data_IF_472793969915
#
_entry.id   IF_472793969915
#
_cell.length_a   1.000
_cell.length_b   1.000
_cell.length_c   1.000
_cell.angle_alpha   90.00
_cell.angle_beta   90.00
_cell.angle_gamma   90.00
#
_symmetry.space_group_name_H-M   'P 1'
#
loop_
_entity.id
_entity.type
_entity.pdbx_description
1 polymer ?
#
# COMPACT_ATOMS: atom_id res chain seq x y z
N UNK A 1 12.50 16.46 -1.38
CA UNK A 1 13.24 15.27 -1.24
C UNK A 1 13.17 14.53 -2.37
N UNK A 2 15.15 14.39 -3.64
CA UNK A 2 14.26 13.82 -4.75
C UNK A 2 14.08 12.52 -4.86
N UNK A 3 13.14 12.22 -6.03
CA UNK A 3 12.62 10.74 -6.44
C UNK A 3 13.48 9.50 -5.71
N UNK A 4 14.66 9.81 -6.27
CA UNK A 4 16.03 8.60 -5.93
C UNK A 4 16.10 8.66 -4.41
N UNK A 5 16.11 9.38 -3.95
CA UNK A 5 16.49 9.24 -2.54
C UNK A 5 15.29 8.59 -1.78
N UNK A 6 13.69 9.02 -1.84
CA UNK A 6 13.00 8.08 -1.53
C UNK A 6 12.89 6.76 -1.89
N UNK A 7 12.95 6.44 -2.97
CA UNK A 7 13.01 5.18 -3.28
C UNK A 7 14.11 4.08 -2.59
N UNK A 8 15.37 4.78 -2.33
CA UNK A 8 16.31 4.59 -1.85
C UNK A 8 16.41 4.16 0.00
N UNK A 9 15.59 5.20 0.42
CA UNK A 9 15.41 4.80 1.88
C UNK A 9 14.16 4.10 1.80
N UNK A 10 13.04 3.65 0.73
CA UNK A 10 12.16 2.92 1.24
C UNK A 10 13.00 1.85 1.13
N UNK A 11 13.55 1.01 0.20
CA UNK A 11 14.19 -0.07 0.06
C UNK A 11 15.29 -0.60 1.23
N UNK A 12 15.98 0.52 1.65
CA UNK A 12 17.02 0.60 3.02
C UNK A 12 15.86 -0.01 4.02
N UNK A 13 14.87 0.61 4.24
CA UNK A 13 13.70 0.31 5.38
C UNK A 13 13.27 -1.32 5.30
N UNK A 14 13.13 -1.76 4.00
CA UNK A 14 12.34 -3.04 3.64
C UNK A 14 14.04 -3.48 3.93
N UNK A 15 14.95 -4.02 3.67
CA UNK A 15 15.69 -4.56 4.15
C UNK A 15 15.92 -4.57 5.91
N UNK A 16 16.13 -3.36 6.43
CA UNK A 16 16.08 -3.37 7.84
C UNK A 16 15.11 -4.43 7.97
N UNK A 17 13.91 -4.27 8.03
CA UNK A 17 12.73 -4.86 8.94
C UNK A 17 12.61 -6.10 8.64
N UNK A 18 12.98 -6.82 7.36
CA UNK A 18 13.44 -8.05 6.99
C UNK A 18 14.38 -9.11 7.74
N UNK A 19 15.43 -8.05 8.33
CA UNK A 19 16.91 -8.41 8.75
C UNK A 19 16.56 -8.76 10.47
N UNK A 20 15.35 -8.31 11.22
CA UNK A 20 15.09 -8.33 12.67
C UNK A 20 14.61 -9.81 12.82
N UNK A 21 13.68 -10.56 11.56
CA UNK A 21 13.79 -12.19 11.86
C UNK A 21 12.56 -12.77 12.77
N UNK A 22 11.46 -11.47 13.07
CA UNK A 22 10.61 -11.94 14.23
C UNK A 22 9.58 -10.90 13.29
N UNK A 23 10.23 -10.31 12.31
CA UNK A 23 9.35 -8.93 11.34
C UNK A 23 7.90 -10.05 11.17
N UNK A 24 6.49 -9.36 10.83
CA UNK A 24 5.31 -9.87 10.18
C UNK A 24 4.63 -8.61 9.63
N UNK A 25 4.18 -8.98 8.72
CA UNK A 25 3.53 -8.06 7.64
C UNK A 25 3.20 -6.85 7.80
N UNK A 26 3.06 -6.50 9.31
CA UNK A 26 2.78 -4.96 9.91
C UNK A 26 3.87 -4.57 10.19
N UNK A 27 4.91 -4.96 10.48
CA UNK A 27 6.46 -4.82 11.05
C UNK A 27 6.61 -3.74 9.27
N UNK A 28 6.03 -3.78 8.28
CA UNK A 28 6.67 -3.22 7.16
C UNK A 28 5.42 -2.03 6.88
N UNK A 29 4.08 -1.64 7.44
CA UNK A 29 3.93 -0.80 7.30
C UNK A 29 3.84 0.27 7.26
N UNK A 30 5.34 1.15 8.43
CA UNK A 30 5.08 2.23 8.79
C UNK A 30 6.57 2.54 7.50
N UNK A 31 7.26 1.57 6.75
CA UNK A 31 7.85 1.80 5.56
C UNK A 31 7.02 2.29 4.60
N UNK A 32 5.93 1.35 4.56
CA UNK A 32 4.88 1.90 3.06
C UNK A 32 4.48 2.79 3.24
N UNK A 33 4.03 3.65 4.16
CA UNK A 33 2.92 4.87 4.89
C UNK A 33 4.35 6.31 4.51
N UNK A 34 5.28 5.63 5.27
CA UNK A 34 6.48 6.88 4.70
C UNK A 34 7.07 6.51 3.53
N UNK A 35 6.94 5.39 2.38
CA UNK A 35 6.97 5.88 0.70
C UNK A 35 6.02 6.94 0.36
N UNK A 36 4.49 6.59 0.92
CA UNK A 36 3.69 7.42 0.10
C UNK A 36 3.41 8.33 0.54
N UNK A 37 3.57 9.20 1.62
CA UNK A 37 3.71 10.20 2.22
C UNK A 37 4.78 11.24 1.16
N UNK A 38 5.71 10.88 1.62
CA UNK A 38 7.00 11.03 0.75
C UNK A 38 7.23 11.30 -0.68
N UNK A 39 6.30 10.52 -1.14
CA UNK A 39 6.77 10.34 -2.62
C UNK A 39 5.34 11.51 -2.98
N UNK A 40 4.01 11.25 -2.37
CA UNK A 40 2.66 12.18 -2.33
C UNK A 40 3.16 13.96 -2.32
N UNK A 41 4.60 14.38 -1.23
CA UNK A 41 4.79 15.89 -1.01
C UNK A 41 5.97 15.92 -2.23
N UNK A 42 6.68 15.10 -2.54
CA UNK A 42 7.42 15.55 -3.93
C UNK A 42 6.90 15.60 -5.49
N UNK A 43 5.69 14.91 -5.35
CA UNK A 43 4.65 15.48 -6.77
C UNK A 43 3.60 16.16 -6.17
N UNK A 44 3.85 16.74 -5.38
CA UNK A 44 2.99 18.47 -5.03
C UNK A 44 1.50 18.23 -4.23
N UNK A 45 1.54 17.19 -3.81
CA UNK A 45 0.21 16.44 -2.90
C UNK A 45 0.53 16.53 -0.98
N UNK A 46 0.39 17.86 -0.78
CA UNK A 46 1.23 18.15 0.15
C UNK A 46 0.85 17.45 1.49
N UNK A 47 -0.43 17.66 1.25
CA UNK A 47 -1.72 17.57 2.47
C UNK A 47 -1.98 16.08 2.43
N UNK A 48 -1.51 14.81 1.51
CA UNK A 48 -1.86 14.02 1.69
C UNK A 48 -0.64 12.74 2.78
N UNK A 49 -2.22 12.15 3.10
CA UNK A 49 -1.57 11.12 4.46
C UNK A 49 -2.37 9.67 4.11
N UNK A 50 -1.89 8.72 5.06
CA UNK A 50 -2.20 7.48 5.37
C UNK A 50 -2.43 6.96 6.23
N UNK A 51 -3.43 6.37 6.62
CA UNK A 51 -3.77 5.93 8.14
C UNK A 51 -3.93 4.25 7.67
N UNK A 52 -2.61 3.75 8.55
CA UNK A 52 -2.70 2.16 9.08
C UNK A 52 -3.48 1.90 9.94
N UNK A 53 -4.17 0.66 9.94
CA UNK A 53 -5.10 0.14 10.66
C UNK A 53 -6.14 1.34 10.99
N UNK A 54 -6.89 1.43 9.70
CA UNK A 54 -8.11 2.64 9.61
C UNK A 54 -9.03 2.08 10.97
N UNK A 55 -10.15 2.77 11.41
CA UNK A 55 -11.44 1.59 12.16
C UNK A 55 -12.19 1.11 10.87
N UNK A 56 -13.09 0.35 11.43
CA UNK A 56 -13.60 -0.87 10.22
C UNK A 56 -14.90 0.68 9.41
N UNK A 57 -14.68 -0.85 8.25
CA UNK A 57 -16.13 0.11 7.24
C UNK A 57 -16.65 -0.71 7.14
N UNK A 58 -18.20 -0.27 6.36
CA UNK A 58 -19.26 -1.64 6.23
C UNK A 58 -18.25 -2.23 4.59
N UNK A 59 -17.42 -1.71 3.63
CA UNK A 59 -16.78 -2.96 2.75
C UNK A 59 -15.69 -3.69 3.31
N UNK A 60 -15.88 -3.64 4.73
CA UNK A 60 -14.38 -4.34 5.70
C UNK A 60 -13.12 -3.61 6.18
N UNK A 61 -11.59 -4.01 6.40
CA UNK A 61 -10.75 -3.43 7.11
C UNK A 61 -9.51 -3.12 6.29
N UNK A 62 -9.47 -2.47 4.94
CA UNK A 62 -8.38 -2.43 4.50
C UNK A 62 -6.59 -2.10 5.16
N UNK A 63 -5.55 -2.08 5.38
CA UNK A 63 -4.74 -2.52 6.08
C UNK A 63 -4.35 -0.51 5.96
N UNK A 64 -4.44 0.21 4.54
CA UNK A 64 -4.25 1.39 4.77
C UNK A 64 -5.45 2.25 4.12
N UNK A 65 -5.83 2.71 4.76
CA UNK A 65 -6.31 4.30 3.85
C UNK A 65 -5.86 5.91 3.46
N UNK A 66 -6.53 5.65 2.19
CA UNK A 66 -5.32 7.29 1.96
C UNK A 66 -6.31 7.85 1.36
N UNK A 67 -5.49 9.32 2.47
CA UNK A 67 -6.76 10.58 1.99
C UNK A 67 -6.11 11.87 0.68
N UNK A 68 -7.00 12.67 0.15
CA UNK A 68 -6.12 13.52 -0.09
C UNK A 68 -5.69 14.61 0.33
N UNK A 69 -5.91 14.43 1.81
CA UNK A 69 -5.32 15.62 2.98
C UNK A 69 -6.38 16.68 3.05
N UNK A 70 -7.64 16.53 2.27
CA UNK A 70 -8.83 17.20 3.07
C UNK A 70 -9.31 16.45 4.00
N UNK A 71 -10.52 15.55 3.72
CA UNK A 71 -11.52 14.98 4.07
C UNK A 71 -11.79 14.03 3.20
N UNK A 72 -11.41 13.53 2.13
CA UNK A 72 -12.09 12.48 0.82
C UNK A 72 -11.27 11.76 0.70
N UNK A 73 -11.56 10.41 1.07
CA UNK A 73 -10.46 8.65 1.19
C UNK A 73 -10.72 8.66 -0.66
N UNK A 74 -9.65 8.72 -1.29
CA UNK A 74 -8.93 8.04 -2.67
C UNK A 74 -9.20 7.23 -2.78
N UNK A 75 -8.53 6.44 -1.81
CA UNK A 75 -8.10 4.77 -2.15
C UNK A 75 -7.89 4.03 -0.78
N UNK A 76 -7.02 3.26 -0.88
CA UNK A 76 -6.83 1.95 0.31
C UNK A 76 -6.06 1.12 -0.82
N UNK A 77 -4.73 0.47 0.33
CA UNK A 77 -3.75 -0.21 0.39
C UNK A 77 -4.26 -1.42 1.16
N UNK A 78 -4.49 -2.61 0.01
CA UNK A 78 -4.31 -4.12 1.09
C UNK A 78 -2.69 -4.44 1.03
N UNK A 79 -1.97 -4.83 1.74
CA UNK A 79 -0.82 -5.61 2.00
C UNK A 79 -0.93 -6.90 2.27
N UNK A 80 0.67 -7.74 2.15
CA UNK A 80 0.41 -9.19 2.06
C UNK A 80 2.01 -9.12 2.40
N UNK A 81 2.34 -10.35 3.02
CA UNK A 81 3.65 -10.54 3.55
C UNK A 81 4.77 -10.50 2.45
N UNK A 82 5.92 -10.26 2.49
CA UNK A 82 7.02 -9.59 1.47
C UNK A 82 7.07 -11.04 0.59
N UNK A 83 6.79 -11.90 1.15
CA UNK A 83 7.47 -13.78 -0.14
C UNK A 83 5.92 -14.05 -0.36
N UNK A 84 4.85 -12.85 -0.56
CA UNK A 84 3.79 -13.69 -0.73
C UNK A 84 3.22 -13.48 -2.24
N UNK A 85 2.76 -14.88 -3.00
CA UNK A 85 2.72 -14.63 -4.39
C UNK A 85 1.22 -13.80 -4.59
N UNK A 86 0.94 -12.35 -5.28
CA UNK A 86 -0.15 -11.64 -5.62
C UNK A 86 -1.32 -12.00 -6.61
N UNK A 87 -0.64 -13.04 -7.07
CA UNK A 87 -1.83 -14.07 -8.08
C UNK A 87 -2.19 -15.02 -7.65
N UNK A 88 -2.07 -15.52 -6.62
CA UNK A 88 -2.71 -16.33 -5.49
C UNK A 88 -3.75 -15.43 -4.40
N UNK A 89 -3.06 -14.34 -4.29
CA UNK A 89 -3.70 -13.74 -3.17
C UNK A 89 -4.85 -12.87 -3.27
N UNK A 90 -4.66 -12.18 -4.86
CA UNK A 90 -6.25 -12.48 -5.88
C UNK A 90 -7.14 -12.85 -5.91
N UNK A 91 -7.00 -14.37 -6.00
CA UNK A 91 -8.05 -15.37 -5.60
C UNK A 91 -8.80 -15.20 -4.77
N UNK A 92 -8.41 -14.41 -3.64
CA UNK A 92 -9.08 -14.85 -2.03
C UNK A 92 -9.93 -13.90 -2.05
N UNK A 93 -10.80 -14.71 -1.15
CA UNK A 93 -12.47 -14.06 -1.01
C UNK A 93 -12.02 -12.84 -0.48
N UNK A 94 -11.09 -12.68 0.54
CA UNK A 94 -10.84 -11.13 1.14
C UNK A 94 -10.32 -9.96 -0.25
N UNK A 95 -9.68 -10.38 -0.85
CA UNK A 95 -9.60 -9.96 -1.72
C UNK A 95 -10.21 -9.29 -3.00
N UNK A 96 -11.20 -10.20 -3.74
CA UNK A 96 -12.53 -10.30 -4.65
C UNK A 96 -13.35 -9.70 -3.69
N UNK A 97 -13.54 -9.43 -2.54
CA UNK A 97 -14.58 -8.23 -1.63
C UNK A 97 -14.21 -7.29 -1.47
N UNK A 98 -12.88 -6.27 -1.54
CA UNK A 98 -12.14 -5.59 -1.56
C UNK A 98 -12.40 -4.76 -2.59
N UNK A 99 -11.79 -5.78 -3.92
CA UNK A 99 -12.05 -4.97 -5.34
C UNK A 99 -13.32 -4.69 -6.06
N UNK A 100 -14.19 -5.56 -5.30
CA UNK A 100 -15.54 -5.16 -5.68
C UNK A 100 -16.29 -3.97 -4.68
N UNK A 101 -15.48 -3.77 -3.61
CA UNK A 101 -16.44 -2.94 -2.94
C UNK A 101 -15.88 -1.58 -2.84
N UNK A 102 -14.55 -1.24 -3.16
CA UNK A 102 -13.33 -0.31 -3.21
C UNK A 102 -13.43 -0.03 -4.47
N UNK A 103 -13.80 1.39 -5.03
CA UNK A 103 -13.02 1.71 -5.98
C UNK A 103 -11.69 1.95 -6.73
N UNK A 104 -11.05 2.11 -6.09
CA UNK A 104 -9.48 2.71 -5.79
C UNK A 104 -8.55 1.96 -4.90
N UNK A 105 -8.18 0.17 -5.25
CA UNK A 105 -7.39 -0.32 -4.21
C UNK A 105 -5.78 -0.76 -5.00
N UNK A 106 -4.92 -0.64 -4.16
CA UNK A 106 -3.59 -0.80 -4.25
C UNK A 106 -3.30 -2.29 -3.41
N UNK A 107 -3.25 -3.81 -4.52
CA UNK A 107 -2.36 -5.00 -3.51
C UNK A 107 -1.05 -4.56 -3.87
N UNK A 108 -0.24 -4.98 -2.70
CA UNK A 108 1.42 -5.29 -2.50
C UNK A 108 1.46 -6.31 -1.54
N UNK A 109 3.01 -6.37 -1.80
CA UNK A 109 3.82 -7.32 -1.17
C UNK A 109 5.01 -6.11 -1.16
N UNK A 110 4.50 -5.35 -1.16
CA UNK A 110 5.93 -4.27 -0.73
C UNK A 110 6.82 -4.27 -2.11
N UNK A 111 7.16 -5.03 -2.64
CA UNK A 111 7.96 -5.30 -4.27
C UNK A 111 6.83 -5.22 -5.44
N UNK A 112 6.11 -5.75 -5.20
CA UNK A 112 5.31 -5.68 -6.46
C UNK A 112 3.81 -4.85 -5.81
N UNK A 113 3.47 -3.76 -6.69
CA UNK A 113 2.23 -2.89 -6.56
C UNK A 113 1.13 -3.02 -7.85
N UNK A 114 0.18 -3.52 -7.37
CA UNK A 114 -0.89 -3.64 -8.38
C UNK A 114 -2.36 -2.55 -8.37
N UNK A 115 -2.37 -1.39 -9.05
CA UNK A 115 -3.38 -0.81 -8.86
C UNK A 115 -4.60 -1.41 -9.57
N UNK A 116 -6.10 -1.56 -8.67
CA UNK A 116 -7.14 -1.86 -9.36
C UNK A 116 -7.83 -0.34 -9.39
N UNK A 117 -8.91 -0.58 -10.30
CA UNK A 117 -9.83 0.77 -10.12
C UNK A 117 -10.99 -0.25 -10.76
N UNK A 118 -12.16 0.08 -9.92
CA UNK A 118 -13.72 -0.29 -10.25
C UNK A 118 -13.31 -2.27 -9.90
N UNK A 119 -12.65 -2.77 -9.40
CA UNK A 119 -12.32 -4.35 -9.27
C UNK A 119 -11.45 -4.77 -10.95
N UNK A 120 -10.87 -3.67 -11.41
CA UNK A 120 -10.25 -3.94 -12.47
C UNK A 120 -8.67 -3.38 -12.53
N UNK A 121 -7.90 -4.63 -12.75
CA UNK A 121 -6.27 -4.23 -12.98
C UNK A 121 -5.90 -3.20 -14.15
N UNK A 122 -5.75 -1.68 -13.23
CA UNK A 122 -5.41 -0.96 -14.23
C UNK A 122 -3.98 -0.93 -14.45
N UNK A 123 -3.07 -0.88 -13.10
CA UNK A 123 -1.36 -0.99 -13.67
C UNK A 123 -0.79 -1.98 -12.78
N UNK A 124 0.58 -2.53 -13.11
CA UNK A 124 1.65 -2.63 -12.06
C UNK A 124 2.76 -2.54 -11.82
N UNK A 125 3.35 -2.20 -11.45
CA UNK A 125 4.84 -1.91 -11.24
C UNK A 125 5.76 -3.24 -10.01
N UNK A 126 6.91 -3.30 -10.39
CA UNK A 126 7.68 -4.03 -9.95
C UNK A 126 9.05 -3.22 -9.55
N UNK A 127 9.17 -3.19 -8.51
CA UNK A 127 10.46 -2.31 -7.67
C UNK A 127 11.72 -4.33 -7.81
N UNK A 128 11.88 -3.20 -9.39
CA UNK A 128 13.61 -3.96 -9.53
C UNK A 128 13.59 -5.61 -9.29
#
# INVERSE_FOLDING_TARGET
>A
MSLKRIFKSYLKGLVEMAKRGDAREESFYPVLATLMENFAAATGHKNFHVTIQPRPTEGGNPDFRVWDGQEAIVGYIEAKSPQENLDKMEGTEQIRRYLATFPNVILTNFSEFRLFRNGHRVKTALLA
#
